data_IF_595716913679
#
_entry.id   IF_595716913679
#
_cell.length_a   1.000
_cell.length_b   1.000
_cell.length_c   1.000
_cell.angle_alpha   90.00
_cell.angle_beta   90.00
_cell.angle_gamma   90.00
#
_symmetry.space_group_name_H-M   'P 1'
#
loop_
_entity.id
_entity.type
_entity.pdbx_description
1 polymer ?
#
# COMPACT_ATOMS: atom_id res chain seq x y z
N UNK A 1 -33.66 8.59 32.93
CA UNK A 1 -34.14 7.34 32.81
C UNK A 1 -34.04 6.60 31.46
N UNK A 2 -33.31 5.95 31.24
CA UNK A 2 -32.88 5.31 29.64
C UNK A 2 -34.24 4.90 29.17
N UNK A 3 -34.49 5.26 28.08
CA UNK A 3 -35.99 5.08 27.46
C UNK A 3 -35.46 2.97 27.21
N UNK A 4 -36.74 2.30 28.08
CA UNK A 4 -36.64 0.83 27.61
C UNK A 4 -36.70 0.78 26.02
N UNK A 5 -37.28 1.15 25.37
CA UNK A 5 -37.37 1.24 23.69
C UNK A 5 -36.16 1.56 23.26
N UNK A 6 -35.08 2.19 23.76
CA UNK A 6 -33.64 2.18 23.30
C UNK A 6 -32.96 1.18 23.42
N UNK A 7 -32.97 0.60 24.47
CA UNK A 7 -31.96 -0.27 25.30
C UNK A 7 -33.01 -1.94 24.25
N UNK A 8 -33.89 -1.88 23.36
CA UNK A 8 -34.21 -2.94 22.99
C UNK A 8 -33.95 -2.54 21.32
N UNK A 9 -33.97 -1.16 21.28
CA UNK A 9 -33.31 -0.69 19.93
C UNK A 9 -31.84 -1.10 19.38
N UNK A 10 -31.04 -0.92 20.33
CA UNK A 10 -29.63 -0.95 20.34
C UNK A 10 -29.38 -2.41 20.32
N UNK A 11 -29.90 -3.40 20.72
CA UNK A 11 -29.99 -4.53 20.18
C UNK A 11 -30.46 -5.22 18.98
N UNK A 12 -30.40 -4.10 17.92
CA UNK A 12 -30.95 -4.48 16.29
C UNK A 12 -29.86 -4.03 15.71
N UNK A 13 -29.12 -4.91 14.87
CA UNK A 13 -27.77 -4.14 13.98
C UNK A 13 -28.55 -3.08 13.00
N UNK A 14 -27.82 -2.05 12.98
CA UNK A 14 -28.19 -1.04 12.26
C UNK A 14 -27.62 -0.95 10.71
N UNK A 15 -28.88 -1.22 9.70
CA UNK A 15 -28.25 -1.11 8.68
C UNK A 15 -27.67 0.07 7.70
N UNK A 16 -28.03 1.17 8.38
CA UNK A 16 -27.27 2.31 7.88
C UNK A 16 -26.16 2.54 7.86
N UNK A 17 -25.15 1.65 8.33
CA UNK A 17 -23.75 1.74 8.21
C UNK A 17 -23.20 1.83 6.71
N UNK A 18 -24.41 1.33 5.70
CA UNK A 18 -23.34 1.46 4.09
C UNK A 18 -23.62 2.39 4.10
N UNK A 19 -22.77 3.56 3.21
CA UNK A 19 -23.27 4.45 2.58
C UNK A 19 -24.11 4.11 1.53
N UNK A 20 -24.51 5.15 1.01
CA UNK A 20 -25.32 5.13 -0.26
C UNK A 20 -24.25 4.68 -1.83
N UNK A 21 -23.42 5.68 -1.55
CA UNK A 21 -22.67 5.54 -2.47
C UNK A 21 -21.86 3.79 -3.11
N UNK A 22 -21.35 3.43 -1.79
CA UNK A 22 -21.26 1.86 -1.59
C UNK A 22 -22.17 0.62 -2.58
N UNK A 23 -23.44 0.88 -1.83
CA UNK A 23 -24.35 0.45 -2.36
C UNK A 23 -24.99 0.17 -3.43
N UNK A 24 -24.87 1.61 -4.24
CA UNK A 24 -25.08 2.17 -5.44
C UNK A 24 -23.94 1.22 -6.14
N UNK A 25 -22.96 1.32 -6.16
CA UNK A 25 -21.53 1.02 -6.72
C UNK A 25 -21.59 -0.91 -6.83
N UNK A 26 -21.97 -1.16 -5.76
CA UNK A 26 -22.50 -2.96 -5.47
C UNK A 26 -24.12 -3.21 -6.61
N UNK A 27 -24.87 -2.71 -6.28
CA UNK A 27 -26.25 -2.50 -6.97
C UNK A 27 -26.18 -2.23 -8.77
N UNK A 28 -25.10 -1.50 -9.32
CA UNK A 28 -24.69 -1.28 -10.43
C UNK A 28 -24.10 -2.49 -11.30
N UNK A 29 -23.18 -3.55 -10.55
CA UNK A 29 -22.70 -4.67 -10.86
C UNK A 29 -23.45 -5.83 -10.44
N UNK A 30 -24.90 -5.58 -10.15
CA UNK A 30 -25.66 -6.98 -9.59
C UNK A 30 -26.32 -6.74 -10.78
N UNK A 31 -26.94 -5.34 -10.71
CA UNK A 31 -28.00 -4.99 -11.96
C UNK A 31 -27.50 -5.64 -12.93
N UNK A 32 -26.63 -5.25 -13.58
CA UNK A 32 -25.46 -5.75 -15.09
C UNK A 32 -25.84 -7.16 -14.96
N UNK A 33 -25.56 -7.77 -13.82
CA UNK A 33 -25.54 -9.24 -13.44
C UNK A 33 -27.09 -9.99 -13.89
N UNK A 34 -28.20 -9.05 -13.80
CA UNK A 34 -29.71 -8.89 -13.69
C UNK A 34 -29.74 -9.16 -15.02
N UNK A 35 -29.86 -8.05 -15.81
CA UNK A 35 -29.61 -7.91 -17.31
C UNK A 35 -29.50 -9.16 -18.25
N UNK A 36 -28.51 -10.07 -17.87
CA UNK A 36 -28.23 -11.08 -18.26
C UNK A 36 -28.37 -12.67 -17.71
N UNK A 37 -29.01 -12.75 -16.14
CA UNK A 37 -29.77 -13.84 -15.81
C UNK A 37 -30.83 -13.12 -14.94
N UNK A 38 -31.99 -13.96 -13.86
CA UNK A 38 -32.62 -13.61 -12.76
C UNK A 38 -31.69 -13.03 -12.01
N UNK A 39 -32.83 -11.70 -11.19
CA UNK A 39 -32.24 -11.96 -9.65
C UNK A 39 -32.28 -12.36 -9.15
N UNK A 40 -31.01 -12.64 -8.15
CA UNK A 40 -30.38 -13.70 -6.74
C UNK A 40 -30.45 -14.46 -7.47
N UNK A 41 -30.07 -14.84 -8.97
CA UNK A 41 -30.17 -16.54 -9.41
C UNK A 41 -28.92 -17.21 -8.81
N UNK A 42 -28.27 -17.26 -7.96
CA UNK A 42 -27.30 -17.93 -7.31
C UNK A 42 -27.71 -18.20 -6.33
N UNK A 43 -29.04 -18.34 -5.63
CA UNK A 43 -29.36 -18.93 -4.60
C UNK A 43 -30.24 -20.50 -5.63
N UNK A 44 -30.56 -20.46 -6.63
CA UNK A 44 -30.94 -21.35 -7.28
C UNK A 44 -30.03 -22.33 -8.36
N UNK A 45 -28.89 -21.56 -8.76
CA UNK A 45 -28.12 -22.17 -9.22
C UNK A 45 -26.57 -22.37 -8.36
N UNK A 46 -25.87 -23.47 -7.85
CA UNK A 46 -24.78 -23.81 -7.46
C UNK A 46 -23.63 -23.05 -8.22
N UNK A 47 -22.95 -22.61 -7.34
CA UNK A 47 -21.81 -21.46 -7.71
C UNK A 47 -20.69 -21.46 -6.95
N UNK A 48 -18.96 -21.63 -7.92
CA UNK A 48 -17.49 -21.98 -6.70
C UNK A 48 -17.21 -21.03 -6.44
N UNK A 49 -16.92 -21.30 -4.97
CA UNK A 49 -16.22 -20.44 -4.66
C UNK A 49 -14.94 -19.57 -5.29
N UNK A 50 -14.05 -20.07 -5.28
CA UNK A 50 -12.89 -19.77 -6.17
C UNK A 50 -12.78 -19.25 -7.45
N UNK A 51 -14.17 -19.05 -8.40
CA UNK A 51 -14.60 -18.68 -9.50
C UNK A 51 -14.64 -17.17 -8.88
N UNK A 52 -15.49 -16.89 -7.66
CA UNK A 52 -15.63 -15.23 -7.46
C UNK A 52 -14.80 -15.01 -6.83
N UNK A 53 -13.71 -15.72 -5.79
CA UNK A 53 -12.90 -14.88 -5.46
C UNK A 53 -11.44 -14.59 -6.24
N UNK A 54 -11.25 -15.09 -7.33
CA UNK A 54 -10.98 -14.56 -8.64
C UNK A 54 -11.12 -13.22 -9.43
N UNK A 55 -12.75 -13.18 -9.35
CA UNK A 55 -13.08 -12.86 -10.43
C UNK A 55 -12.80 -11.22 -9.72
N UNK A 56 -13.29 -11.60 -8.12
CA UNK A 56 -13.25 -10.20 -7.07
C UNK A 56 -11.42 -9.32 -7.47
N UNK A 57 -10.41 -10.87 -6.68
CA UNK A 57 -9.30 -9.95 -7.59
C UNK A 57 -9.03 -9.59 -8.75
N UNK A 58 -9.57 -10.05 -9.79
CA UNK A 58 -9.44 -9.54 -11.25
C UNK A 58 -10.01 -7.65 -11.10
N UNK A 59 -10.82 -7.72 -10.45
CA UNK A 59 -11.40 -6.19 -10.37
C UNK A 59 -10.54 -5.17 -9.27
N UNK A 60 -9.97 -6.07 -8.14
CA UNK A 60 -9.38 -5.26 -7.54
C UNK A 60 -7.91 -5.34 -7.71
N UNK A 61 -7.29 -5.83 -9.09
CA UNK A 61 -5.70 -5.48 -9.59
C UNK A 61 -6.19 -4.07 -10.43
N UNK A 62 -7.31 -4.19 -11.53
CA UNK A 62 -7.36 -3.39 -12.26
C UNK A 62 -7.38 -2.14 -11.63
N UNK A 63 -8.48 -1.97 -10.59
CA UNK A 63 -8.80 -0.68 -9.89
C UNK A 63 -7.15 -0.31 -9.02
N UNK A 64 -6.45 -0.96 -8.44
CA UNK A 64 -5.35 -0.99 -7.45
C UNK A 64 -4.82 0.24 -8.64
N UNK A 65 -4.34 -0.06 -9.92
CA UNK A 65 -3.63 0.61 -11.41
C UNK A 65 -4.44 1.38 -12.18
N UNK A 66 -5.61 2.02 -11.16
CA UNK A 66 -6.01 3.20 -11.70
C UNK A 66 -7.22 2.94 -12.53
N UNK A 67 -7.59 1.65 -13.02
CA UNK A 67 -8.99 1.37 -13.51
C UNK A 67 -10.36 1.44 -12.84
N UNK A 68 -10.57 2.97 -12.95
CA UNK A 68 -12.04 2.35 -12.23
C UNK A 68 -13.43 2.28 -12.53
N UNK A 69 -13.69 1.94 -13.76
CA UNK A 69 -14.56 1.09 -14.25
C UNK A 69 -14.37 -0.08 -15.28
N UNK A 70 -14.68 -0.85 -15.52
CA UNK A 70 -14.69 -2.42 -16.06
C UNK A 70 -14.46 -1.89 -17.78
N UNK A 71 -14.12 -3.09 -18.83
CA UNK A 71 -13.85 -2.43 -20.00
C UNK A 71 -15.48 -3.00 -20.70
N UNK A 72 -16.09 -4.17 -20.13
CA UNK A 72 -17.09 -4.89 -21.25
C UNK A 72 -18.64 -3.98 -21.10
N UNK A 73 -18.96 -3.62 -19.22
CA UNK A 73 -19.61 -3.24 -19.11
C UNK A 73 -19.58 -1.56 -18.60
N UNK A 74 -18.63 -1.42 -18.25
CA UNK A 74 -18.42 0.45 -17.41
C UNK A 74 -19.35 0.43 -16.26
N UNK A 75 -19.30 -0.52 -15.41
CA UNK A 75 -19.58 -0.74 -13.76
C UNK A 75 -18.26 -0.43 -12.89
N UNK A 76 -18.41 0.28 -11.73
CA UNK A 76 -17.64 0.61 -11.24
C UNK A 76 -16.34 -0.65 -10.95
N UNK A 77 -14.88 -1.20 -11.20
CA UNK A 77 -14.61 -1.78 -10.59
C UNK A 77 -14.79 -2.78 -9.57
N UNK A 78 -14.50 -1.66 -8.41
CA UNK A 78 -14.67 -1.81 -6.69
C UNK A 78 -16.07 -1.90 -6.39
N UNK A 79 -17.16 -1.80 -7.49
CA UNK A 79 -18.49 -2.14 -7.26
C UNK A 79 -18.79 -3.82 -7.25
N UNK A 80 -18.02 -4.15 -8.92
CA UNK A 80 -17.91 -5.27 -9.08
C UNK A 80 -17.13 -6.89 -8.27
N UNK A 81 -16.26 -5.68 -7.50
CA UNK A 81 -15.61 -6.36 -6.19
C UNK A 81 -16.73 -6.54 -4.99
N UNK A 82 -17.44 -5.79 -4.41
CA UNK A 82 -18.50 -5.94 -3.76
C UNK A 82 -19.29 -6.86 -4.27
N UNK A 83 -20.20 -7.02 -5.00
CA UNK A 83 -20.80 -8.10 -6.39
C UNK A 83 -20.54 -9.14 -5.52
N UNK A 84 -19.38 -9.72 -5.79
CA UNK A 84 -18.46 -10.84 -6.06
C UNK A 84 -18.50 -11.58 -4.43
N UNK A 85 -18.50 -10.30 -3.50
CA UNK A 85 -18.46 -10.73 -2.24
C UNK A 85 -19.42 -10.68 -1.58
N UNK A 86 -20.67 -10.53 -2.28
CA UNK A 86 -22.23 -10.86 -1.74
C UNK A 86 -22.80 -11.68 -2.48
N UNK A 87 -22.11 -12.13 -3.81
CA UNK A 87 -22.85 -13.28 -3.99
C UNK A 87 -22.50 -14.59 -3.37
N UNK A 88 -21.08 -14.26 -2.90
CA UNK A 88 -20.21 -15.54 -2.04
C UNK A 88 -21.35 -15.63 -0.63
N UNK A 89 -21.34 -14.70 0.09
CA UNK A 89 -22.13 -14.61 1.44
C UNK A 89 -23.32 -15.12 1.11
N UNK A 90 -24.23 -14.74 0.30
CA UNK A 90 -25.37 -15.19 0.04
C UNK A 90 -25.78 -16.51 -0.45
N UNK A 91 -24.44 -17.05 -1.10
CA UNK A 91 -25.04 -18.50 -1.74
C UNK A 91 -24.72 -18.94 -0.77
N UNK A 92 -23.61 -18.72 0.36
CA UNK A 92 -23.53 -19.53 1.88
C UNK A 92 -24.49 -20.17 2.80
N UNK A 93 -25.23 -18.57 2.82
CA UNK A 93 -26.54 -18.30 3.49
C UNK A 93 -27.35 -19.40 3.38
N UNK A 94 -27.53 -19.68 1.60
CA UNK A 94 -28.73 -20.45 1.11
C UNK A 94 -28.22 -22.08 0.89
N UNK A 95 -26.97 -22.30 1.36
CA UNK A 95 -26.54 -23.84 0.75
C UNK A 95 -26.16 -23.61 -0.60
N UNK A 96 -26.14 -22.93 -1.62
CA UNK A 96 -25.90 -22.82 -3.26
C UNK A 96 -24.71 -23.19 -3.36
N UNK A 97 -23.65 -22.39 -2.07
CA UNK A 97 -22.14 -22.28 -2.49
C UNK A 97 -21.14 -23.82 -2.56
N UNK A 98 -20.55 -24.06 -3.26
CA UNK A 98 -19.68 -24.75 -3.57
C UNK A 98 -18.23 -24.24 -2.70
N UNK A 99 -17.93 -24.85 -1.78
CA UNK A 99 -16.26 -24.75 -1.38
C UNK A 99 -15.43 -25.05 -1.81
N UNK A 100 -15.12 -24.68 -3.13
CA UNK A 100 -13.79 -25.41 -3.72
C UNK A 100 -12.27 -24.60 -3.61
N UNK A 101 -12.41 -24.12 -2.49
CA UNK A 101 -10.84 -23.51 -2.32
C UNK A 101 -10.16 -24.81 -1.11
N UNK A 102 -8.65 -24.10 -1.59
CA UNK A 102 -8.04 -25.59 -0.49
C UNK A 102 -7.84 -24.41 0.45
N UNK A 103 -7.78 -25.33 1.80
CA UNK A 103 -7.87 -24.94 3.08
C UNK A 103 -6.01 -25.11 3.38
N UNK A 104 -5.64 -24.25 3.76
CA UNK A 104 -4.08 -24.60 4.74
C UNK A 104 -4.21 -23.51 6.05
N UNK A 105 -4.00 -24.10 7.32
CA UNK A 105 -3.60 -23.59 8.22
C UNK A 105 -2.65 -22.70 8.67
N UNK A 106 -1.19 -23.42 7.45
CA UNK A 106 0.24 -22.79 7.58
C UNK A 106 -0.22 -21.56 7.16
N UNK A 107 -0.78 -21.28 5.59
CA UNK A 107 -1.05 -20.50 5.01
C UNK A 107 -1.43 -19.19 5.68
N UNK A 108 -2.53 -19.86 6.32
CA UNK A 108 -3.65 -18.60 7.34
C UNK A 108 -2.86 -17.72 8.85
N UNK A 109 -1.81 -18.95 8.83
CA UNK A 109 -0.72 -18.52 10.18
C UNK A 109 0.21 -17.67 10.05
N UNK A 110 0.79 -17.53 8.37
CA UNK A 110 1.99 -16.69 8.05
C UNK A 110 1.89 -15.34 7.96
N UNK A 111 0.69 -14.64 7.61
CA UNK A 111 0.31 -13.26 7.79
C UNK A 111 0.44 -13.07 8.78
N UNK A 112 -0.22 -13.84 9.95
CA UNK A 112 0.05 -13.45 11.09
C UNK A 112 1.66 -13.29 12.09
N UNK A 113 2.30 -14.36 11.28
CA UNK A 113 3.56 -14.59 11.82
C UNK A 113 4.21 -13.28 11.24
N UNK A 114 3.70 -12.75 9.95
CA UNK A 114 4.18 -11.67 9.52
C UNK A 114 4.63 -10.45 10.23
N UNK A 115 3.85 -10.06 11.19
CA UNK A 115 3.57 -9.09 12.18
C UNK A 115 5.20 -9.05 12.64
N UNK A 116 5.31 -10.25 13.16
CA UNK A 116 6.84 -10.26 14.29
C UNK A 116 7.80 -10.24 13.60
N UNK A 117 7.86 -10.85 12.42
CA UNK A 117 9.09 -9.64 11.18
C UNK A 117 8.83 -8.67 11.38
N UNK A 118 8.03 -7.69 11.40
CA UNK A 118 7.91 -6.10 10.39
C UNK A 118 8.31 -5.34 12.22
N UNK A 119 7.96 -5.67 13.14
CA UNK A 119 8.49 -5.24 14.51
C UNK A 119 9.41 -5.46 14.53
N UNK A 120 10.25 -6.86 14.50
CA UNK A 120 11.56 -6.78 14.46
C UNK A 120 12.46 -5.83 13.60
N UNK A 121 12.03 -6.02 12.93
CA UNK A 121 12.71 -5.31 11.26
C UNK A 121 12.71 -3.73 11.75
N UNK A 122 11.31 -3.21 12.29
CA UNK A 122 11.57 -1.99 12.51
C UNK A 122 12.51 -1.70 13.70
N UNK A 123 12.75 -2.55 14.68
CA UNK A 123 13.34 -2.45 15.52
C UNK A 123 15.19 -2.08 15.22
N UNK A 124 15.17 -3.30 14.52
CA UNK A 124 16.61 -3.24 13.80
C UNK A 124 17.00 -2.37 12.54
N UNK A 125 16.36 -1.53 12.30
CA UNK A 125 16.46 -0.01 11.67
C UNK A 125 16.30 1.24 12.28
N UNK A 126 15.75 1.12 13.59
CA UNK A 126 15.63 2.36 14.87
C UNK A 126 17.32 2.15 15.40
N UNK A 127 17.90 0.95 15.26
CA UNK A 127 19.03 0.74 16.21
C UNK A 127 20.22 1.32 15.09
N UNK A 128 19.88 0.82 13.83
CA UNK A 128 20.73 1.48 12.65
C UNK A 128 20.88 3.02 12.93
N UNK A 129 19.79 3.60 12.88
CA UNK A 129 19.53 5.33 12.72
C UNK A 129 20.54 5.61 14.03
N UNK A 130 20.21 5.05 15.19
CA UNK A 130 20.94 5.23 16.62
C UNK A 130 21.99 5.62 16.30
N UNK A 131 22.75 4.13 16.20
CA UNK A 131 24.47 4.11 15.66
C UNK A 131 24.83 4.92 14.86
N UNK A 132 23.94 5.16 13.61
CA UNK A 132 24.68 6.64 12.34
C UNK A 132 24.49 7.86 13.28
N UNK A 133 23.63 8.27 13.67
CA UNK A 133 23.86 9.14 14.80
C UNK A 133 24.73 9.32 15.45
N UNK A 134 24.98 8.26 16.14
CA UNK A 134 25.94 8.20 17.32
C UNK A 134 28.02 8.22 16.28
N UNK A 135 27.69 7.90 15.29
CA UNK A 135 29.04 7.83 14.62
C UNK A 135 29.26 9.53 14.02
N UNK A 136 28.36 10.24 13.02
CA UNK A 136 28.29 11.24 13.07
C UNK A 136 28.38 12.18 14.23
N UNK A 137 27.70 12.05 14.97
CA UNK A 137 28.01 12.81 16.60
C UNK A 137 29.94 12.86 16.62
N UNK A 138 30.22 11.69 17.10
CA UNK A 138 31.84 11.40 17.09
C UNK A 138 32.45 12.19 16.23
N UNK A 139 32.21 12.13 14.88
CA UNK A 139 32.95 12.72 13.58
C UNK A 139 33.28 14.03 13.78
N UNK A 140 32.22 14.56 13.94
CA UNK A 140 31.93 16.38 14.53
C UNK A 140 32.79 16.40 15.79
N UNK A 141 32.56 15.74 16.73
CA UNK A 141 33.57 16.13 18.11
C UNK A 141 35.06 16.25 17.58
N UNK A 142 35.55 15.10 17.23
CA UNK A 142 37.09 15.00 16.73
C UNK A 142 37.13 15.85 16.15
N UNK A 143 36.56 16.03 14.52
CA UNK A 143 36.36 17.46 13.93
C UNK A 143 36.80 18.81 14.71
N UNK A 144 35.87 19.13 15.75
CA UNK A 144 36.34 20.37 16.30
C UNK A 144 37.50 20.31 16.95
N UNK A 145 37.42 19.35 17.81
CA UNK A 145 39.05 19.18 18.28
C UNK A 145 40.25 19.25 18.08
N UNK A 146 40.33 18.35 16.30
CA UNK A 146 41.23 18.62 15.61
C UNK A 146 41.60 19.99 15.13
N UNK A 147 40.36 20.72 14.39
CA UNK A 147 39.88 22.30 14.68
C UNK A 147 40.89 23.31 15.50
N UNK A 148 40.43 22.75 17.31
CA UNK A 148 41.12 23.51 18.30
C UNK A 148 42.59 23.39 18.27
N UNK A 149 42.81 22.37 18.34
CA UNK A 149 44.81 21.88 18.25
C UNK A 149 45.44 22.44 17.15
N UNK A 150 44.76 22.35 15.66
CA UNK A 150 45.45 22.78 14.30
C UNK A 150 45.43 24.84 14.74
N UNK A 151 44.42 24.86 15.22
CA UNK A 151 44.15 26.65 15.49
C UNK A 151 45.13 26.96 16.72
N UNK A 152 45.67 26.10 18.09
CA UNK A 152 46.98 26.38 18.90
C UNK A 152 48.06 26.07 17.89
N UNK A 153 48.08 25.11 16.89
CA UNK A 153 49.51 24.77 16.33
C UNK A 153 50.00 26.25 15.86
N UNK A 154 49.00 26.68 14.42
CA UNK A 154 48.77 27.83 14.08
C UNK A 154 49.53 29.22 14.63
N UNK A 155 49.24 29.46 15.73
CA UNK A 155 49.20 30.45 16.84
C UNK A 155 50.53 30.35 17.39
N UNK A 156 51.23 29.15 17.32
CA UNK A 156 52.53 28.29 18.45
C UNK A 156 54.03 28.27 17.22
N UNK A 157 53.82 28.58 16.05
CA UNK A 157 54.96 28.35 14.87
C UNK A 157 55.10 29.45 14.52
N UNK A 158 56.44 29.78 13.76
CA UNK A 158 56.79 30.81 12.57
C UNK A 158 56.18 30.48 11.74
N UNK A 159 55.59 31.80 11.02
CA UNK A 159 54.73 31.80 9.98
C UNK A 159 55.38 31.19 8.12
N UNK A 160 54.53 30.39 7.92
CA UNK A 160 55.16 29.42 6.70
C UNK A 160 54.86 30.27 5.30
N UNK A 161 55.32 30.33 4.43
CA UNK A 161 55.50 30.86 3.00
C UNK A 161 54.86 29.81 2.52
N UNK A 162 53.68 31.02 1.97
CA UNK A 162 52.30 30.42 0.59
C UNK A 162 53.26 30.22 -0.95
N UNK A 163 53.08 29.63 -0.98
CA UNK A 163 53.35 28.79 -2.49
C UNK A 163 51.68 28.82 -3.31
N UNK A 164 51.76 29.82 -4.32
CA UNK A 164 50.52 29.55 -5.03
C UNK A 164 50.47 28.16 -6.09
N UNK A 165 49.60 27.69 -6.03
CA UNK A 165 49.28 26.66 -6.82
C UNK A 165 48.35 26.99 -8.55
N UNK A 166 49.04 26.54 -9.64
CA UNK A 166 48.67 26.96 -10.68
C UNK A 166 47.14 25.86 -10.87
N UNK A 167 46.00 26.60 -11.85
CA UNK A 167 44.91 26.28 -11.95
C UNK A 167 44.90 24.40 -12.33
N UNK A 168 43.98 23.54 -12.10
CA UNK A 168 43.84 21.91 -12.25
C UNK A 168 42.95 22.27 -13.19
N UNK A 169 43.44 21.47 -14.04
CA UNK A 169 42.29 21.23 -15.37
C UNK A 169 40.84 20.39 -14.51
N UNK A 170 39.50 20.32 -14.86
CA UNK A 170 38.58 19.59 -14.34
C UNK A 170 38.30 18.34 -15.01
N UNK A 171 38.86 17.68 -14.04
CA UNK A 171 38.37 16.11 -14.03
C UNK A 171 37.04 15.86 -14.05
N UNK A 172 36.12 15.02 -15.34
CA UNK A 172 34.92 14.40 -15.48
C UNK A 172 34.34 13.59 -13.85
N UNK A 173 32.79 13.98 -13.82
CA UNK A 173 31.91 13.42 -12.82
C UNK A 173 31.54 11.92 -13.49
N UNK A 174 32.16 10.65 -12.77
CA UNK A 174 31.63 9.30 -13.27
C UNK A 174 31.29 8.84 -11.86
N UNK A 175 29.80 9.34 -11.25
CA UNK A 175 29.52 8.45 -10.47
C UNK A 175 28.12 8.20 -10.79
N UNK A 176 27.74 8.12 -11.86
CA UNK A 176 26.39 7.36 -12.36
C UNK A 176 25.00 8.01 -12.49
N UNK A 177 24.98 9.31 -12.31
CA UNK A 177 23.88 10.52 -12.50
C UNK A 177 24.14 11.72 -13.16
N UNK A 178 23.55 11.76 -14.42
CA UNK A 178 23.53 12.78 -15.48
C UNK A 178 22.36 13.48 -15.18
N UNK A 179 22.81 15.01 -14.81
CA UNK A 179 21.75 15.72 -14.56
C UNK A 179 21.38 16.52 -15.09
N UNK A 180 20.15 15.65 -16.44
CA UNK A 180 19.15 16.08 -17.22
C UNK A 180 18.02 15.23 -17.26
N UNK A 181 17.65 14.05 -16.27
CA UNK A 181 16.36 13.35 -16.13
C UNK A 181 15.38 14.02 -16.53
N UNK A 182 14.79 14.33 -17.71
CA UNK A 182 13.38 13.41 -17.88
C UNK A 182 13.10 12.33 -17.96
N UNK A 183 12.66 11.77 -16.75
CA UNK A 183 12.24 10.44 -16.52
C UNK A 183 10.40 10.52 -17.89
N UNK A 184 10.33 9.56 -18.85
CA UNK A 184 9.49 9.40 -19.07
C UNK A 184 8.11 9.38 -18.34
N UNK A 185 6.63 10.00 -18.53
CA UNK A 185 5.76 10.10 -18.07
C UNK A 185 5.12 8.38 -17.59
N UNK A 186 4.53 7.92 -16.53
CA UNK A 186 3.25 6.80 -16.71
C UNK A 186 2.11 7.23 -16.25
N UNK A 187 0.79 7.03 -16.73
CA UNK A 187 0.35 6.24 -17.35
C UNK A 187 -0.11 6.63 -18.55
N UNK A 188 0.55 7.73 -19.12
CA UNK A 188 -0.31 8.37 -20.68
C UNK A 188 0.74 8.02 -21.80
N UNK A 189 0.88 6.84 -22.81
CA UNK A 189 1.38 7.67 -24.23
C UNK A 189 0.35 8.76 -24.45
N UNK A 190 0.79 9.83 -25.46
CA UNK A 190 0.16 10.72 -26.22
C UNK A 190 -1.15 10.32 -27.09
N UNK A 191 -1.76 10.31 -27.30
CA UNK A 191 -3.12 10.78 -28.39
C UNK A 191 -2.78 11.24 -29.32
N UNK A 192 -3.02 10.36 -30.34
CA UNK A 192 -3.48 11.66 -31.98
C UNK A 192 -3.77 12.96 -31.14
#
# INVERSE_FOLDING_TARGET
MSNPKQAFGDKKPPLAYIPLSAQLAELEALFDGMLKYEPLNWRDTPVEAMTYVEAAFRHLQLWKVGEELTRDTLVKNLGAVKACCTILIDAAAHGTLIDNRRKSQVEADLLHEGEEWVERLKAVHQERLRQRQQVDLKVTIVSDEISEEAVRNLFGGPTAQVFEAPPGEPLRVVDGFMPDSKFPPWPYSPPL
#
